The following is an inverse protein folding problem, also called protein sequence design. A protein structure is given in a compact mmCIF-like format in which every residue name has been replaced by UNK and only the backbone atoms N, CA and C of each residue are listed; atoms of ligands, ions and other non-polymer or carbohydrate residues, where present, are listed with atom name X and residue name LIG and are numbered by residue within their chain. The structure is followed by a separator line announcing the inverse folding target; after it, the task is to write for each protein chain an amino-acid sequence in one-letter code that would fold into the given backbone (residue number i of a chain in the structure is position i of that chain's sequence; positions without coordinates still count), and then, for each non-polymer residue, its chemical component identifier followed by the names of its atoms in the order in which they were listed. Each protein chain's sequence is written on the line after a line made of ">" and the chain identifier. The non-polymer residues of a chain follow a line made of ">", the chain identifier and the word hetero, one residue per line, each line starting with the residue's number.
data_IF_563315049944
#
_entry.id   IF_563315049944
#
_cell.length_a   1.000
_cell.length_b   1.000
_cell.length_c   1.000
_cell.angle_alpha   90.00
_cell.angle_beta   90.00
_cell.angle_gamma   90.00
#
_symmetry.space_group_name_H-M   'P 1'
#
loop_
_entity.id
_entity.type
_entity.pdbx_description
1 polymer ?
#
# COMPACT_ATOMS: atom_id res chain seq x y z
N UNK A 1 11.35 14.80 4.32
CA UNK A 1 10.18 13.84 4.48
C UNK A 1 9.26 15.01 5.67
N UNK A 2 7.78 14.74 5.28
CA UNK A 2 7.20 15.61 6.37
C UNK A 2 7.62 14.84 7.74
N UNK A 3 7.03 15.35 9.12
CA UNK A 3 7.09 15.27 10.46
C UNK A 3 6.17 13.62 10.43
N UNK A 4 4.92 13.97 9.97
CA UNK A 4 3.88 12.51 9.59
C UNK A 4 4.75 11.66 8.81
N UNK A 5 5.45 11.85 7.70
CA UNK A 5 5.93 10.39 6.90
C UNK A 5 7.15 10.10 8.19
N UNK A 6 8.03 10.92 9.06
CA UNK A 6 8.91 9.87 9.65
C UNK A 6 7.96 9.13 11.15
N UNK A 7 7.18 10.16 11.23
CA UNK A 7 6.41 9.47 12.56
C UNK A 7 5.76 7.57 11.62
N UNK A 8 5.08 7.57 10.89
CA UNK A 8 4.94 6.23 10.12
C UNK A 8 5.90 4.84 9.91
N UNK A 9 7.38 6.23 9.69
CA UNK A 9 8.75 5.01 9.17
C UNK A 9 8.64 3.87 10.80
N UNK A 10 8.72 5.12 11.82
CA UNK A 10 9.22 4.70 13.11
C UNK A 10 8.19 3.86 13.54
N UNK A 11 6.79 3.83 13.34
CA UNK A 11 6.20 2.94 13.88
C UNK A 11 5.88 1.40 13.09
N UNK A 12 6.52 1.60 11.60
CA UNK A 12 6.31 0.45 10.83
C UNK A 12 7.93 -0.55 11.15
N UNK A 13 8.99 0.46 11.93
CA UNK A 13 10.21 0.13 12.72
C UNK A 13 9.60 -1.16 13.86
N UNK A 14 8.82 -0.14 14.56
CA UNK A 14 8.41 -0.74 15.79
C UNK A 14 7.91 -2.37 15.70
N UNK A 15 6.77 -1.79 15.12
CA UNK A 15 6.01 -3.13 14.39
C UNK A 15 6.66 -3.95 14.26
N UNK A 16 7.71 -4.57 13.44
CA UNK A 16 8.44 -5.23 13.07
C UNK A 16 9.46 -5.91 13.73
N UNK A 17 9.80 -5.11 14.81
CA UNK A 17 10.97 -5.26 16.02
C UNK A 17 9.77 -6.46 16.86
N UNK A 18 8.28 -6.37 17.24
CA UNK A 18 7.52 -6.58 17.81
C UNK A 18 7.11 -8.33 17.32
N UNK A 19 6.93 -8.17 15.97
CA UNK A 19 7.02 -9.70 14.64
C UNK A 19 8.17 -10.45 14.97
N UNK A 20 8.97 -9.89 14.84
CA UNK A 20 10.28 -10.46 15.00
C UNK A 20 10.32 -11.27 16.62
N UNK A 21 10.41 -10.47 17.85
CA UNK A 21 10.18 -11.08 19.05
C UNK A 21 9.19 -11.50 19.18
N UNK A 22 8.01 -11.48 18.77
CA UNK A 22 6.96 -13.04 18.44
C UNK A 22 7.51 -14.24 18.30
N UNK A 23 7.62 -14.22 16.84
CA UNK A 23 8.33 -15.51 15.98
C UNK A 23 9.25 -16.08 16.75
N UNK A 24 10.69 -15.38 17.64
CA UNK A 24 11.45 -15.76 18.50
C UNK A 24 11.24 -16.75 19.42
N UNK A 25 9.92 -15.85 20.26
CA UNK A 25 9.26 -16.61 21.17
C UNK A 25 8.28 -18.00 20.55
N UNK A 26 8.09 -18.08 19.48
CA UNK A 26 7.54 -19.71 19.18
C UNK A 26 8.36 -19.79 18.56
N UNK A 27 9.83 -20.00 18.59
CA UNK A 27 10.85 -20.98 18.19
C UNK A 27 11.14 -20.45 16.39
N UNK A 28 10.35 -19.99 15.52
CA UNK A 28 10.74 -19.51 14.42
C UNK A 28 11.92 -18.57 13.89
N UNK A 29 12.60 -19.37 13.20
CA UNK A 29 13.92 -18.52 12.62
C UNK A 29 13.10 -17.42 11.90
N UNK A 30 13.94 -15.70 12.16
CA UNK A 30 13.31 -14.81 11.16
C UNK A 30 14.17 -13.74 11.25
N UNK A 31 14.50 -12.88 10.30
CA UNK A 31 14.91 -11.86 10.00
C UNK A 31 14.16 -10.80 9.29
N UNK A 32 14.87 -9.90 9.70
CA UNK A 32 13.71 -8.35 9.23
C UNK A 32 15.33 -8.01 7.84
N UNK A 33 14.21 -7.13 7.05
CA UNK A 33 14.72 -6.46 5.78
C UNK A 33 13.90 -4.98 5.97
N UNK A 34 15.03 -4.18 5.42
CA UNK A 34 14.45 -3.02 5.25
C UNK A 34 13.94 -2.89 3.86
N UNK A 35 12.98 -1.92 3.35
CA UNK A 35 12.30 -2.13 2.34
C UNK A 35 13.01 -1.10 1.36
N UNK A 36 14.00 -1.35 0.83
CA UNK A 36 15.30 -0.44 0.53
C UNK A 36 15.37 -1.00 -1.08
N UNK A 37 16.35 -0.51 -1.64
CA UNK A 37 15.99 -1.06 -3.10
C UNK A 37 16.99 -2.31 -3.87
N UNK A 38 17.40 -2.43 -2.33
CA UNK A 38 18.19 -4.34 -2.48
C UNK A 38 17.44 -5.25 -1.23
N UNK A 39 15.98 -4.89 -0.68
CA UNK A 39 15.37 -5.97 -0.16
C UNK A 39 15.76 -7.38 -1.22
N UNK A 40 14.85 -6.98 -2.52
CA UNK A 40 14.72 -8.33 -3.08
C UNK A 40 15.83 -9.32 -3.12
N UNK A 41 17.11 -8.65 -3.42
CA UNK A 41 18.74 -9.17 -3.87
C UNK A 41 18.74 -10.05 -2.38
N UNK A 42 18.47 -9.12 -1.40
CA UNK A 42 18.57 -9.92 -0.05
C UNK A 42 17.70 -11.17 0.43
N UNK A 43 16.57 -10.85 -0.34
CA UNK A 43 15.47 -12.55 -0.04
C UNK A 43 16.20 -13.37 -0.91
N UNK A 44 16.59 -13.34 -2.35
CA UNK A 44 16.83 -13.95 -2.98
C UNK A 44 18.39 -14.77 -3.11
N UNK A 45 18.69 -13.99 -1.98
CA UNK A 45 20.41 -14.98 -1.12
C UNK A 45 19.66 -15.87 -0.16
N UNK A 46 18.89 -15.14 0.21
CA UNK A 46 19.05 -15.87 2.08
C UNK A 46 17.51 -16.95 1.86
N UNK A 47 17.08 -16.62 1.01
CA UNK A 47 15.69 -17.62 0.10
C UNK A 47 14.57 -17.92 1.53
N UNK A 48 14.26 -17.34 1.86
CA UNK A 48 13.26 -17.03 2.95
C UNK A 48 11.75 -18.07 2.65
N UNK A 49 11.55 -18.85 3.36
CA UNK A 49 10.24 -19.93 3.37
C UNK A 49 8.94 -18.86 2.71
N UNK A 50 8.78 -17.76 3.68
CA UNK A 50 7.68 -16.88 3.83
C UNK A 50 7.85 -15.55 3.62
N UNK A 51 7.31 -14.59 3.53
CA UNK A 51 7.88 -13.08 3.41
C UNK A 51 6.67 -12.49 4.64
N UNK A 52 6.98 -11.93 5.57
CA UNK A 52 5.98 -11.07 6.17
C UNK A 52 5.89 -9.65 5.86
N UNK A 53 5.06 -9.08 4.96
CA UNK A 53 5.19 -7.88 4.03
C UNK A 53 4.63 -6.71 5.46
N UNK A 54 4.94 -5.72 5.99
CA UNK A 54 4.91 -5.11 6.90
C UNK A 54 4.88 -3.63 5.73
N UNK A 55 5.39 -3.44 4.92
CA UNK A 55 5.90 -2.19 3.93
C UNK A 55 4.52 -1.37 3.66
N UNK A 56 4.48 -0.46 4.37
CA UNK A 56 3.29 0.80 4.05
C UNK A 56 3.81 1.85 3.12
N UNK A 57 5.26 2.65 2.72
CA UNK A 57 5.73 3.28 2.11
C UNK A 57 6.58 2.57 1.84
N UNK A 58 7.26 3.39 0.76
CA UNK A 58 8.45 3.06 0.29
C UNK A 58 9.01 4.52 -0.17
N UNK A 59 10.07 4.89 0.04
CA UNK A 59 11.02 6.10 -0.48
C UNK A 59 9.68 7.26 -0.02
N UNK A 60 9.06 7.01 0.97
CA UNK A 60 8.03 7.97 1.53
C UNK A 60 6.75 8.19 0.19
N UNK A 61 6.63 7.02 -0.81
CA UNK A 61 5.61 7.66 -1.39
C UNK A 61 4.54 5.88 -1.20
N UNK A 62 3.22 6.14 -0.74
CA UNK A 62 2.38 5.29 -1.09
C UNK A 62 2.43 4.23 -1.93
N UNK A 63 2.24 4.88 -3.30
CA UNK A 63 2.10 4.37 -4.61
C UNK A 63 3.08 3.46 -4.82
N UNK A 64 4.39 3.39 -4.06
CA UNK A 64 5.39 2.55 -4.28
C UNK A 64 5.66 1.17 -3.62
N UNK A 65 4.48 1.16 -2.41
CA UNK A 65 4.30 -0.03 -1.73
C UNK A 65 3.96 -1.31 -2.42
N UNK A 66 3.04 -1.42 -3.78
CA UNK A 66 2.86 -1.53 -4.50
C UNK A 66 3.81 -2.85 -5.65
N UNK A 67 5.12 -2.28 -5.14
CA UNK A 67 6.27 -2.67 -5.96
C UNK A 67 6.96 -3.95 -5.54
N UNK A 68 6.96 -3.86 -3.97
CA UNK A 68 6.85 -5.16 -3.43
C UNK A 68 6.58 -6.32 -3.57
N UNK A 69 4.97 -6.26 -3.56
CA UNK A 69 4.60 -7.80 -3.74
C UNK A 69 4.76 -7.91 -4.98
N UNK A 70 4.61 -7.36 -6.13
CA UNK A 70 5.07 -7.32 -7.76
C UNK A 70 6.40 -8.24 -7.42
N UNK A 71 7.25 -7.69 -7.08
CA UNK A 71 8.66 -8.30 -6.48
C UNK A 71 8.82 -9.25 -6.19
N UNK A 72 7.88 -9.90 -5.24
CA UNK A 72 7.64 -11.12 -4.26
C UNK A 72 7.19 -12.41 -5.48
N UNK A 73 5.90 -11.76 -6.00
CA UNK A 73 5.36 -12.41 -7.02
C UNK A 73 6.36 -12.44 -8.59
N UNK A 74 7.33 -12.11 -8.68
CA UNK A 74 7.80 -12.27 -10.19
C UNK A 74 9.27 -13.31 -9.23
N UNK A 75 9.29 -13.43 -8.37
CA UNK A 75 10.34 -13.99 -7.58
C UNK A 75 9.99 -15.35 -7.01
N UNK A 76 8.93 -15.56 -7.04
CA UNK A 76 7.73 -16.53 -6.63
C UNK A 76 8.35 -16.59 -4.97
N UNK A 77 8.02 -16.16 -4.24
CA UNK A 77 8.36 -15.89 -3.06
C UNK A 77 6.55 -16.09 -1.98
N UNK A 78 6.84 -16.65 -1.53
CA UNK A 78 5.61 -17.24 -0.59
C UNK A 78 5.49 -15.47 0.30
N UNK A 79 4.28 -14.86 0.37
CA UNK A 79 4.19 -13.81 1.41
C UNK A 79 2.73 -13.26 2.18
N UNK A 80 2.92 -12.47 2.76
CA UNK A 80 1.48 -12.04 3.86
C UNK A 80 0.92 -10.68 3.04
N UNK A 81 -0.42 -10.90 2.99
CA UNK A 81 -0.94 -9.40 2.46
C UNK A 81 -1.69 -9.40 1.07
N UNK A 82 -2.12 -8.34 0.56
CA UNK A 82 -2.82 -8.63 -0.69
C UNK A 82 -1.78 -8.38 -1.66
N UNK A 83 -1.52 -9.03 -3.03
CA UNK A 83 -1.58 -9.44 -4.39
C UNK A 83 -1.04 -8.16 -4.69
N UNK A 84 -0.07 -7.38 -5.86
CA UNK A 84 0.09 -6.20 -6.82
C UNK A 84 -1.26 -6.21 -7.46
N UNK A 85 -2.08 -7.04 -7.58
CA UNK A 85 -3.21 -6.15 -8.19
C UNK A 85 -4.29 -5.36 -7.56
N UNK A 86 -4.32 -6.56 -6.46
CA UNK A 86 -5.34 -6.17 -4.79
C UNK A 86 -4.74 -4.38 -4.39
N UNK A 87 -3.31 -4.53 -4.15
CA UNK A 87 -3.22 -3.32 -3.95
C UNK A 87 -3.05 -2.10 -4.74
N UNK A 88 -2.81 -2.21 -6.14
CA UNK A 88 -3.54 -1.38 -7.29
C UNK A 88 -4.85 -0.99 -6.75
N UNK A 89 -5.75 -1.92 -6.60
CA UNK A 89 -7.43 -1.26 -6.04
C UNK A 89 -7.26 -0.77 -5.42
N UNK A 90 -7.47 -1.56 -4.11
CA UNK A 90 -7.23 -1.06 -2.73
C UNK A 90 -6.59 0.32 -2.77
N UNK A 91 -5.77 0.89 -3.16
CA UNK A 91 -4.72 2.14 -2.87
C UNK A 91 -5.69 3.27 -3.83
N UNK A 92 -6.31 3.08 -4.83
CA UNK A 92 -7.50 3.99 -5.71
C UNK A 92 -8.47 3.91 -5.49
N UNK A 93 -9.11 4.55 -4.27
CA UNK A 93 -10.35 4.70 -3.72
C UNK A 93 -11.43 5.06 -4.87
N UNK A 94 -11.10 5.95 -6.43
CA UNK A 94 -11.91 6.29 -7.25
C UNK A 94 -12.33 4.99 -8.10
N UNK A 95 -11.01 3.94 -8.20
CA UNK A 95 -11.05 2.68 -8.94
C UNK A 95 -12.03 1.78 -8.33
N UNK A 96 -11.66 1.70 -6.74
CA UNK A 96 -12.13 0.55 -5.70
C UNK A 96 -13.73 0.84 -6.00
N UNK A 97 -13.92 1.82 -5.67
CA UNK A 97 -15.60 2.34 -5.99
C UNK A 97 -16.32 2.50 -7.16
N UNK A 98 -15.62 2.42 -8.10
CA UNK A 98 -16.34 2.32 -9.31
C UNK A 98 -16.47 0.78 -9.72
N UNK A 99 -15.51 0.23 -9.64
CA UNK A 99 -15.47 -1.87 -9.20
C UNK A 99 -17.01 -2.12 -8.50
N UNK A 100 -16.72 -1.28 -7.07
CA UNK A 100 -18.11 -2.12 -6.35
C UNK A 100 -19.58 -1.19 -6.85
N UNK A 101 -19.39 -0.44 -8.06
CA UNK A 101 -20.65 -0.04 -8.94
C UNK A 101 -20.79 -0.66 -9.89
N UNK A 102 -19.88 -1.62 -10.29
CA UNK A 102 -20.11 -2.36 -11.73
C UNK A 102 -20.04 -3.63 -10.84
N UNK A 103 -20.03 -4.08 -10.11
CA UNK A 103 -20.12 -5.24 -9.47
C UNK A 103 -21.43 -5.61 -8.62
N UNK A 104 -22.10 -3.99 -8.50
CA UNK A 104 -23.97 -4.13 -7.77
C UNK A 104 -22.93 -4.35 -6.14
N UNK A 105 -21.50 -3.89 -5.51
CA UNK A 105 -21.58 -3.90 -4.06
C UNK A 105 -21.81 -3.12 -3.57
N UNK A 106 -22.69 -2.66 -2.88
CA UNK A 106 -22.98 -1.49 -1.60
C UNK A 106 -21.87 -1.00 -1.24
N UNK A 107 -22.32 0.23 -1.56
CA UNK A 107 -21.14 1.52 -1.39
C UNK A 107 -22.05 2.57 -1.66
N UNK A 108 -21.00 4.00 -0.45
CA UNK A 108 -21.88 4.94 -0.36
C UNK A 108 -21.44 5.83 -1.70
N UNK A 109 -22.63 6.69 -1.72
CA UNK A 109 -22.38 7.48 -2.99
C UNK A 109 -21.78 8.26 -2.97
N UNK A 110 -20.53 8.37 -4.29
CA UNK A 110 -19.63 9.46 -4.51
C UNK A 110 -19.08 9.85 -5.41
N UNK A 111 -18.75 11.03 -5.34
CA UNK A 111 -18.03 11.91 -6.63
C UNK A 111 -16.60 12.36 -6.93
N UNK A 112 -16.25 11.71 -7.92
CA UNK A 112 -14.75 12.56 -8.01
C UNK A 112 -14.52 13.46 -8.92
N UNK A 113 -13.61 14.30 -8.15
CA UNK A 113 -13.25 15.61 -8.52
C UNK A 113 -11.90 15.92 -9.27
N UNK A 114 -11.61 16.13 -10.13
CA UNK A 114 -10.11 16.33 -10.77
C UNK A 114 -10.01 17.31 -11.00
N UNK A 115 -10.80 18.75 -10.60
CA UNK A 115 -10.14 20.38 -10.92
C UNK A 115 -10.90 20.53 -9.72
N UNK A 116 -10.03 21.86 -9.12
CA UNK A 116 -10.42 22.89 -8.61
C UNK A 116 -11.79 23.76 -8.90
N UNK A 117 -13.13 23.76 -8.04
CA UNK A 117 -14.19 24.77 -8.61
C UNK A 117 -15.01 23.89 -9.63
N UNK A 118 -14.85 22.39 -9.51
CA UNK A 118 -15.64 21.85 -9.61
C UNK A 118 -17.04 21.74 -8.74
N UNK A 119 -18.45 21.69 -9.28
CA UNK A 119 -19.82 21.49 -8.48
C UNK A 119 -19.38 20.26 -7.55
N UNK A 120 -20.19 20.59 -6.46
CA UNK A 120 -20.78 19.07 -5.78
C UNK A 120 -21.96 19.08 -6.10
N UNK A 121 -22.50 18.07 -6.76
CA UNK A 121 -23.56 17.65 -6.84
C UNK A 121 -24.92 18.06 -5.81
N UNK A 122 -25.83 18.49 -5.91
CA UNK A 122 -26.55 19.21 -4.60
C UNK A 122 -27.73 18.18 -3.87
N UNK A 123 -27.70 16.92 -4.32
CA UNK A 123 -28.49 15.96 -3.67
C UNK A 123 -27.25 15.61 -3.22
N UNK A 124 -25.99 15.31 -3.14
CA UNK A 124 -25.24 14.32 -2.05
C UNK A 124 -25.74 15.04 -0.56
N UNK A 125 -26.52 15.44 -0.03
CA UNK A 125 -26.56 15.04 1.19
C UNK A 125 -25.69 15.28 2.44
N UNK A 126 -25.44 15.85 3.53
CA UNK A 126 -24.37 16.01 4.73
C UNK A 126 -24.75 15.10 5.36
N UNK A 127 -23.47 14.61 6.07
CA UNK A 127 -21.88 15.01 6.41
C UNK A 127 -21.73 14.46 5.31
N UNK A 128 -20.23 14.78 4.29
CA UNK A 128 -19.76 14.41 3.41
C UNK A 128 -18.20 14.40 3.73
N UNK A 129 -17.48 13.18 3.20
CA UNK A 129 -16.12 12.56 3.49
C UNK A 129 -15.56 13.15 2.47
N UNK A 130 -14.52 14.09 2.60
CA UNK A 130 -13.59 14.31 1.75
C UNK A 130 -12.35 13.64 1.99
N UNK A 131 -11.57 13.24 0.99
CA UNK A 131 -10.75 12.04 0.66
C UNK A 131 -9.64 12.24 -0.56
N UNK A 132 -8.30 12.54 -0.10
CA UNK A 132 -7.50 12.43 -1.41
C UNK A 132 -7.43 10.79 -1.96
N UNK A 133 -7.28 11.14 -3.72
CA UNK A 133 -7.18 9.54 -4.44
C UNK A 133 -5.93 10.18 -5.08
N UNK A 134 -5.04 9.48 -4.98
CA UNK A 134 -3.76 9.74 -5.89
C UNK A 134 -3.55 10.06 -7.57
N UNK A 135 -3.56 11.35 -8.36
CA UNK A 135 -4.08 10.66 -9.44
C UNK A 135 -3.35 9.97 -10.15
N UNK A 136 -3.76 9.42 -10.95
CA UNK A 136 -3.23 8.48 -12.40
C UNK A 136 -2.47 9.54 -12.81
N UNK A 137 -1.19 9.57 -12.38
CA UNK A 137 -0.27 10.48 -13.40
C UNK A 137 0.17 9.78 -14.55
N UNK A 138 0.36 10.07 -15.60
CA UNK A 138 0.84 9.77 -17.35
C UNK A 138 2.63 9.32 -16.69
N UNK A 139 2.70 8.44 -17.62
CA UNK A 139 4.20 7.72 -17.20
C UNK A 139 5.35 8.93 -17.76
N UNK A 140 5.08 9.82 -18.46
CA UNK A 140 5.91 10.76 -18.97
C UNK A 140 6.49 11.64 -17.85
N UNK A 141 6.41 11.47 -16.71
CA UNK A 141 7.30 12.91 -15.64
C UNK A 141 8.09 11.97 -14.67
N UNK A 142 8.99 11.17 -15.29
CA UNK A 142 10.39 10.90 -14.31
C UNK A 142 11.62 12.00 -15.10
N UNK A 143 11.55 13.15 -14.54
CA UNK A 143 12.28 13.84 -14.51
C UNK A 143 13.33 13.70 -12.46
#
# INVERSE_FOLDING_TARGET
>A
PTEDAYTAEVEVEDRAKEVLETLAKLGIEAKGYKGDPYFLTNLLVDKPDVVINLVDTLRGKDRLQTSVPAALELSNIPYTGAGMEGMIIGNNRNLTKRLFVAYDIPTPRFQFIRRAGTAIEEDFGLPIIVSDSPPLRPLTQYE
#
